data_IF_522328490168
#
_entry.id   IF_522328490168
#
_cell.length_a   1.000
_cell.length_b   1.000
_cell.length_c   1.000
_cell.angle_alpha   90.00
_cell.angle_beta   90.00
_cell.angle_gamma   90.00
#
_symmetry.space_group_name_H-M   'P 1'
#
loop_
_entity.id
_entity.type
_entity.pdbx_description
1 polymer ?
#
# COMPACT_ATOMS: atom_id res chain seq x y z
N UNK A 1 10.31 -29.62 6.84
CA UNK A 1 10.01 -28.17 5.82
C UNK A 1 9.06 -28.44 4.15
N UNK A 2 8.18 -29.15 4.22
CA UNK A 2 7.43 -29.19 3.11
C UNK A 2 6.62 -28.38 3.33
N UNK A 3 5.72 -28.92 4.86
CA UNK A 3 4.16 -27.94 4.99
C UNK A 3 4.09 -26.83 5.18
N UNK A 4 5.22 -25.86 5.21
CA UNK A 4 5.22 -24.81 5.28
C UNK A 4 5.73 -23.97 3.59
N UNK A 5 5.80 -24.89 2.95
CA UNK A 5 5.99 -24.43 1.64
C UNK A 5 4.52 -24.40 0.88
N UNK A 6 3.94 -25.98 1.69
CA UNK A 6 2.18 -25.82 0.73
C UNK A 6 1.21 -25.13 1.52
N UNK A 7 1.75 -24.46 2.64
CA UNK A 7 0.84 -23.18 3.14
C UNK A 7 1.19 -22.06 2.90
N UNK A 8 2.61 -21.75 1.66
CA UNK A 8 2.38 -20.71 0.65
C UNK A 8 1.87 -20.58 -0.47
N UNK A 9 1.36 -21.95 -0.87
CA UNK A 9 1.06 -22.41 -2.15
C UNK A 9 -0.72 -22.36 -1.78
N UNK A 10 -1.14 -21.00 -1.40
CA UNK A 10 -2.08 -19.92 -1.24
C UNK A 10 -2.90 -19.79 -2.61
N UNK A 11 -3.58 -20.48 -3.28
CA UNK A 11 -4.16 -20.41 -4.38
C UNK A 11 -4.08 -18.76 -5.19
N UNK A 12 -3.38 -18.71 -5.87
CA UNK A 12 -3.09 -16.97 -6.56
C UNK A 12 -4.07 -16.59 -7.60
N UNK A 13 -5.61 -17.32 -7.47
CA UNK A 13 -6.34 -17.01 -8.33
C UNK A 13 -8.08 -16.82 -8.11
N UNK A 14 -7.94 -16.96 -6.85
CA UNK A 14 -9.70 -16.44 -6.20
C UNK A 14 -9.65 -15.77 -4.67
N UNK A 15 -8.72 -15.29 -4.43
CA UNK A 15 -8.94 -14.44 -3.27
C UNK A 15 -9.05 -12.89 -3.80
N UNK A 16 -11.07 -12.74 -3.75
CA UNK A 16 -11.96 -11.73 -3.76
C UNK A 16 -10.70 -10.65 -2.64
N UNK A 17 -10.12 -9.64 -2.68
CA UNK A 17 -9.81 -8.89 -1.56
C UNK A 17 -11.16 -8.55 -0.75
N UNK A 18 -11.56 -8.57 0.48
CA UNK A 18 -12.32 -8.39 1.18
C UNK A 18 -12.30 -6.95 0.44
N UNK A 19 -14.01 -7.10 0.32
CA UNK A 19 -14.47 -5.36 0.24
C UNK A 19 -14.20 -4.15 1.39
N UNK A 20 -13.40 -3.53 1.31
CA UNK A 20 -13.30 -2.39 2.86
C UNK A 20 -14.34 -1.53 2.37
N UNK A 21 -14.91 -1.39 3.47
CA UNK A 21 -16.12 0.23 3.74
C UNK A 21 -15.81 1.26 3.91
N UNK A 22 -13.78 1.14 4.27
CA UNK A 22 -13.63 2.14 4.72
C UNK A 22 -12.72 2.55 3.55
N UNK A 23 -12.09 4.29 3.84
CA UNK A 23 -11.36 4.88 2.81
C UNK A 23 -10.51 4.39 3.26
N UNK A 24 -9.21 4.43 2.40
CA UNK A 24 -7.79 3.85 2.39
C UNK A 24 -6.89 5.20 1.73
N UNK A 25 -5.64 5.18 2.00
CA UNK A 25 -5.06 6.16 1.25
C UNK A 25 -3.33 5.01 1.34
N UNK A 26 -3.21 4.86 0.12
CA UNK A 26 -1.54 4.21 0.34
C UNK A 26 -0.74 5.68 -0.10
N UNK A 27 0.35 5.85 0.61
CA UNK A 27 1.93 6.59 1.14
C UNK A 27 3.00 5.58 0.55
N UNK A 28 3.33 5.87 -0.74
CA UNK A 28 4.43 4.93 -1.39
C UNK A 28 5.62 4.98 -1.66
N UNK A 29 6.80 5.02 -1.47
CA UNK A 29 7.98 5.54 -1.82
C UNK A 29 8.31 5.28 -3.77
N UNK A 30 8.72 5.95 -4.06
CA UNK A 30 8.78 5.95 -5.59
C UNK A 30 10.31 4.91 -5.66
N UNK A 31 11.31 5.27 -5.09
CA UNK A 31 12.26 4.50 -4.93
C UNK A 31 12.77 3.12 -4.18
N UNK A 32 11.38 2.23 -3.79
CA UNK A 32 10.92 1.07 -2.97
C UNK A 32 11.63 0.35 -3.80
N UNK A 33 12.86 -0.55 -3.35
CA UNK A 33 13.47 -1.41 -3.86
C UNK A 33 12.66 -3.15 -4.05
N UNK A 34 11.61 -3.27 -2.90
CA UNK A 34 10.98 -4.10 -2.82
C UNK A 34 9.83 -4.61 -3.29
N UNK A 35 8.63 -2.81 -3.58
CA UNK A 35 7.53 -3.13 -4.02
C UNK A 35 7.64 -2.12 -4.82
N UNK A 36 7.60 -1.70 -6.18
CA UNK A 36 7.30 -1.19 -7.54
C UNK A 36 5.99 -0.32 -6.88
N UNK A 37 6.72 0.71 -7.54
CA UNK A 37 5.27 2.05 -7.72
C UNK A 37 4.00 1.14 -8.31
N UNK A 38 4.60 0.44 -9.76
CA UNK A 38 2.91 -0.45 -10.29
C UNK A 38 2.37 -1.42 -9.01
N UNK A 39 3.27 -2.29 -8.82
CA UNK A 39 2.78 -2.93 -7.47
C UNK A 39 1.83 -2.14 -6.84
N UNK A 40 2.33 -1.16 -6.30
CA UNK A 40 1.15 -0.23 -5.60
C UNK A 40 0.24 0.22 -6.01
N UNK A 41 -0.25 0.75 -7.76
CA UNK A 41 -1.53 1.03 -8.38
C UNK A 41 -1.99 -0.13 -8.75
N UNK A 42 -1.54 -1.25 -8.80
CA UNK A 42 -2.50 -2.77 -8.60
C UNK A 42 -3.07 -2.75 -7.58
N UNK A 43 -2.64 -2.71 -6.33
CA UNK A 43 -3.16 -3.09 -4.85
C UNK A 43 -4.27 -1.71 -5.01
N UNK A 44 -4.26 -0.43 -5.74
CA UNK A 44 -5.29 0.43 -5.51
C UNK A 44 -6.15 -0.04 -6.46
N UNK A 45 -5.77 -0.58 -7.37
CA UNK A 45 -7.09 -0.93 -8.26
C UNK A 45 -7.62 -1.69 -7.59
N UNK A 46 -6.93 -3.48 -7.24
CA UNK A 46 -7.49 -3.90 -6.38
C UNK A 46 -8.27 -3.51 -5.50
N UNK A 47 -7.71 -2.43 -4.17
CA UNK A 47 -8.44 -2.48 -2.94
C UNK A 47 -9.71 -1.69 -3.74
N UNK A 48 -10.16 -1.07 -5.13
CA UNK A 48 -11.19 -0.69 -5.35
C UNK A 48 -11.28 1.16 -4.98
N UNK A 49 -12.74 1.50 -5.54
CA UNK A 49 -12.64 2.78 -5.62
C UNK A 49 -12.58 4.21 -4.12
N UNK A 50 -12.52 3.23 -3.10
CA UNK A 50 -12.43 3.82 -1.62
C UNK A 50 -10.90 4.17 -1.82
N UNK A 51 -10.13 3.79 -2.36
CA UNK A 51 -8.73 3.42 -1.99
C UNK A 51 -7.87 4.74 -2.72
N UNK A 52 -6.92 6.16 -2.56
CA UNK A 52 -6.45 6.92 -3.23
C UNK A 52 -5.06 6.28 -2.95
N UNK A 53 -3.81 6.88 -3.78
CA UNK A 53 -2.69 6.70 -3.60
C UNK A 53 -1.78 8.08 -3.77
N UNK A 54 -0.55 8.22 -2.49
CA UNK A 54 0.00 9.45 -2.75
C UNK A 54 1.68 9.12 -2.94
N UNK A 55 2.56 8.89 -4.21
CA UNK A 55 3.39 8.91 -4.21
C UNK A 55 4.29 9.99 -3.90
N UNK A 56 5.97 9.55 -2.83
CA UNK A 56 6.32 10.45 -2.52
C UNK A 56 8.50 9.90 -3.10
N UNK A 57 7.98 11.22 -3.84
CA UNK A 57 9.53 11.13 -4.52
C UNK A 57 10.94 11.28 -3.40
N UNK A 58 12.19 10.61 -4.04
CA UNK A 58 13.30 9.94 -3.18
C UNK A 58 12.55 9.16 -1.80
N UNK A 59 11.18 8.74 -1.59
CA UNK A 59 10.97 7.23 -0.62
C UNK A 59 11.43 5.97 -0.85
N UNK A 60 12.24 5.47 -0.12
CA UNK A 60 12.50 3.87 -0.34
C UNK A 60 11.28 3.12 -0.04
N UNK A 61 11.44 1.88 0.66
CA UNK A 61 10.29 1.03 1.60
C UNK A 61 10.13 1.31 2.68
N UNK A 62 10.85 1.99 3.54
CA UNK A 62 10.73 2.67 5.01
C UNK A 62 9.93 4.26 4.69
N UNK A 63 9.25 4.60 3.58
CA UNK A 63 9.43 5.81 3.21
C UNK A 63 8.77 6.71 4.68
N UNK A 64 8.15 5.99 5.65
CA UNK A 64 7.70 7.26 6.79
C UNK A 64 9.11 7.34 7.67
N UNK A 65 10.61 6.83 7.63
CA UNK A 65 12.06 7.26 8.07
C UNK A 65 12.77 7.59 7.30
N UNK A 66 12.82 7.36 5.69
CA UNK A 66 13.41 7.73 4.57
C UNK A 66 12.65 9.51 4.50
N UNK A 67 11.59 9.70 4.58
CA UNK A 67 10.50 11.46 4.27
C UNK A 67 9.91 11.86 5.21
N UNK A 68 10.36 11.50 6.84
CA UNK A 68 9.39 11.60 7.29
C UNK A 68 8.48 12.95 7.56
N UNK A 69 8.63 13.94 7.28
CA UNK A 69 8.24 15.26 6.87
C UNK A 69 7.21 15.38 5.91
N UNK A 70 7.34 14.73 4.66
CA UNK A 70 6.87 14.33 3.75
C UNK A 70 5.48 13.28 3.60
N UNK A 71 6.08 12.43 4.29
CA UNK A 71 4.93 11.53 4.67
C UNK A 71 4.09 12.05 6.01
N UNK A 72 4.41 12.53 7.39
CA UNK A 72 3.68 12.90 8.25
C UNK A 72 2.34 14.25 7.52
N UNK A 73 3.78 15.14 6.77
CA UNK A 73 2.10 15.57 5.93
C UNK A 73 0.91 15.27 5.43
N UNK A 74 1.06 14.14 4.69
CA UNK A 74 0.33 13.54 4.11
C UNK A 74 -0.64 12.71 5.00
N UNK A 75 -0.13 12.28 5.93
CA UNK A 75 -1.02 11.52 6.98
C UNK A 75 -1.83 12.36 7.75
N UNK A 76 -1.53 13.79 8.09
CA UNK A 76 -2.16 14.76 8.87
C UNK A 76 -3.37 15.11 8.16
N UNK A 77 -2.86 15.07 6.52
CA UNK A 77 -3.95 15.58 5.37
C UNK A 77 -5.18 13.95 5.12
N UNK A 78 -5.28 13.36 5.37
CA UNK A 78 -5.73 11.78 5.52
C UNK A 78 -6.58 11.93 6.81
N UNK A 79 -6.05 12.40 8.08
CA UNK A 79 -6.58 12.11 9.26
C UNK A 79 -7.44 13.42 9.53
N UNK A 80 -6.92 14.15 9.17
CA UNK A 80 -7.99 15.65 9.21
C UNK A 80 -8.88 15.23 8.17
N UNK A 81 -8.95 14.43 7.26
CA UNK A 81 -10.39 14.73 6.37
C UNK A 81 -10.79 13.02 6.73
N UNK A 82 -10.56 12.46 7.53
CA UNK A 82 -11.67 11.25 8.37
C UNK A 82 -12.64 12.25 9.67
N UNK A 83 -13.90 12.61 9.03
CA UNK A 83 -14.76 12.81 10.35
C UNK A 83 -15.93 12.13 10.52
#
# INVERSE_FOLDING_TARGET
>A
MAELLEALIINNDTTTLPSFPQRIDLLWGENDLFFSVEFAKDLQRKLGEMTSMESIKNGGHLVQLDRPFVYNKLLNKFLASVH
#
